data_IF_737574745000
#
_entry.id   IF_737574745000
#
_cell.length_a   1.000
_cell.length_b   1.000
_cell.length_c   1.000
_cell.angle_alpha   90.00
_cell.angle_beta   90.00
_cell.angle_gamma   90.00
#
_symmetry.space_group_name_H-M   'P 1'
#
loop_
_entity.id
_entity.type
_entity.pdbx_description
1 polymer ?
#
# COMPACT_ATOMS: atom_id res chain seq x y z
N UNK A 1 29.91 21.52 -17.56
CA UNK A 1 28.79 21.01 -18.90
C UNK A 1 27.49 21.79 -18.93
N UNK A 2 26.88 21.80 -19.72
CA UNK A 2 25.97 22.76 -20.56
C UNK A 2 24.92 21.81 -20.88
N UNK A 3 23.82 22.37 -20.57
CA UNK A 3 22.23 21.95 -21.24
C UNK A 3 22.58 21.38 -22.56
N UNK A 4 23.23 21.62 -23.31
CA UNK A 4 23.53 21.19 -24.21
C UNK A 4 24.36 19.93 -25.06
N UNK A 5 25.22 19.45 -23.77
CA UNK A 5 25.79 18.60 -23.89
C UNK A 5 25.09 16.83 -23.19
N UNK A 6 23.36 17.10 -22.99
CA UNK A 6 22.61 16.51 -22.99
C UNK A 6 22.16 15.09 -23.51
N UNK A 7 21.92 15.26 -24.72
CA UNK A 7 21.70 14.25 -25.74
C UNK A 7 23.08 13.50 -26.01
N UNK A 8 24.27 13.65 -25.87
CA UNK A 8 25.76 12.88 -25.91
C UNK A 8 25.70 12.19 -24.37
N UNK A 9 25.34 12.56 -23.43
CA UNK A 9 25.51 12.01 -22.11
C UNK A 9 24.70 11.33 -22.08
N UNK A 10 23.51 11.68 -22.52
CA UNK A 10 22.31 10.26 -22.11
C UNK A 10 22.91 9.08 -23.45
N UNK A 11 23.59 9.04 -24.72
CA UNK A 11 24.07 8.23 -25.63
C UNK A 11 25.07 7.31 -24.49
N UNK A 12 26.03 8.00 -24.00
CA UNK A 12 27.16 7.49 -23.29
C UNK A 12 26.23 6.52 -22.00
N UNK A 13 25.35 7.10 -21.68
CA UNK A 13 25.26 6.33 -20.38
C UNK A 13 24.40 4.99 -20.62
N UNK A 14 23.47 5.07 -21.81
CA UNK A 14 22.60 4.30 -22.55
C UNK A 14 23.81 3.39 -22.99
N UNK A 15 24.75 3.69 -23.72
CA UNK A 15 25.54 2.57 -24.33
C UNK A 15 26.44 2.07 -23.10
N UNK A 16 26.75 2.51 -21.96
CA UNK A 16 27.43 1.86 -21.06
C UNK A 16 26.58 0.85 -20.06
N UNK A 17 25.58 1.59 -19.50
CA UNK A 17 24.63 0.94 -18.89
C UNK A 17 24.47 -1.03 -19.66
N UNK A 18 24.06 -0.35 -20.95
CA UNK A 18 24.03 -2.28 -21.63
C UNK A 18 24.89 -2.96 -21.81
N UNK A 19 26.26 -2.43 -21.26
CA UNK A 19 27.11 -3.83 -21.44
C UNK A 19 27.25 -4.73 -19.72
N UNK A 20 26.31 -4.30 -19.15
CA UNK A 20 26.00 -5.38 -17.64
C UNK A 20 24.61 -5.43 -17.60
N UNK A 21 24.25 -6.65 -16.50
CA UNK A 21 23.11 -6.60 -15.47
C UNK A 21 22.85 -5.74 -15.03
N UNK A 22 21.29 -5.37 -14.33
CA UNK A 22 21.35 -4.87 -13.32
C UNK A 22 21.61 -5.28 -12.31
N UNK A 23 22.03 -6.25 -11.87
CA UNK A 23 22.34 -7.32 -10.84
C UNK A 23 23.85 -6.47 -10.79
N UNK A 24 24.49 -6.82 -11.84
CA UNK A 24 25.99 -6.39 -12.39
C UNK A 24 26.37 -5.16 -11.62
N UNK A 25 25.34 -4.44 -12.09
CA UNK A 25 25.43 -3.10 -11.88
C UNK A 25 25.47 -2.33 -10.63
N UNK A 26 24.15 -3.30 -9.78
CA UNK A 26 23.95 -3.13 -7.90
C UNK A 26 25.56 -3.04 -7.83
N UNK A 27 25.82 -4.54 -8.01
CA UNK A 27 27.41 -4.75 -7.46
C UNK A 27 28.47 -3.47 -7.45
N UNK A 28 28.41 -3.16 -8.56
CA UNK A 28 29.37 -2.54 -8.56
C UNK A 28 29.41 -0.87 -8.27
N UNK A 29 27.77 -0.50 -7.99
CA UNK A 29 27.49 1.07 -7.06
C UNK A 29 27.49 0.40 -5.63
N UNK A 30 27.32 -0.80 -5.44
CA UNK A 30 27.46 -1.44 -3.65
C UNK A 30 28.60 -0.72 -3.51
N UNK A 31 28.55 -0.38 -1.65
CA UNK A 31 29.39 0.49 -0.88
C UNK A 31 29.87 1.81 -1.32
N UNK A 32 29.71 2.17 -2.50
CA UNK A 32 30.28 3.29 -3.03
C UNK A 32 29.42 4.86 -2.51
N UNK A 33 29.80 6.00 -2.61
CA UNK A 33 29.17 7.23 -2.57
C UNK A 33 28.37 7.87 -3.57
N UNK A 34 28.31 7.00 -4.47
CA UNK A 34 27.16 6.83 -5.63
C UNK A 34 25.46 6.45 -5.26
N UNK A 35 24.85 7.57 -5.19
CA UNK A 35 23.45 7.53 -5.13
C UNK A 35 22.26 6.68 -6.45
N UNK A 36 22.73 5.21 -6.74
CA UNK A 36 22.44 4.56 -7.46
C UNK A 36 21.44 3.12 -6.88
N UNK A 37 19.97 3.12 -7.18
CA UNK A 37 19.40 2.11 -6.83
C UNK A 37 18.49 1.14 -7.72
N UNK A 38 18.32 0.24 -8.28
CA UNK A 38 17.71 -0.65 -9.45
C UNK A 38 16.40 -0.12 -9.23
N UNK A 39 15.31 0.14 -10.38
CA UNK A 39 14.53 0.21 -10.88
C UNK A 39 13.85 -1.36 -10.56
N UNK A 40 12.84 -1.37 -9.16
CA UNK A 40 12.31 -3.10 -8.99
C UNK A 40 10.71 -2.96 -9.56
N UNK A 41 10.48 -4.25 -9.95
CA UNK A 41 8.95 -4.37 -10.16
C UNK A 41 8.58 -4.56 -8.46
N UNK A 42 7.02 -4.32 -8.48
CA UNK A 42 5.86 -4.25 -7.34
C UNK A 42 6.66 -6.01 -6.66
N UNK A 43 6.41 -7.04 -7.15
CA UNK A 43 7.20 -7.91 -6.46
C UNK A 43 8.29 -8.36 -5.78
N UNK A 44 9.18 -7.73 -6.75
CA UNK A 44 10.76 -8.04 -6.34
C UNK A 44 10.98 -6.50 -5.38
N UNK A 45 10.33 -5.45 -5.11
CA UNK A 45 10.25 -3.90 -4.37
C UNK A 45 9.38 -4.92 -2.63
N UNK A 46 8.71 -5.81 -3.06
CA UNK A 46 7.88 -6.74 -1.45
C UNK A 46 9.08 -7.46 -1.20
N UNK A 47 10.05 -8.14 -2.15
CA UNK A 47 10.91 -9.16 -1.54
C UNK A 47 12.46 -8.67 -1.20
N UNK A 48 12.18 -7.06 -1.49
CA UNK A 48 13.97 -6.60 -1.16
C UNK A 48 14.22 -6.71 0.36
N UNK A 49 15.30 -6.95 0.26
CA UNK A 49 16.19 -7.30 1.63
C UNK A 49 15.64 -5.94 3.05
N UNK A 50 15.80 -4.68 2.12
CA UNK A 50 15.38 -3.64 3.36
C UNK A 50 14.05 -3.79 3.36
N UNK A 51 12.60 -3.73 2.80
CA UNK A 51 11.73 -4.47 3.01
C UNK A 51 11.39 -5.30 3.35
N UNK A 52 11.87 -6.46 3.33
CA UNK A 52 11.81 -7.64 4.20
C UNK A 52 12.25 -7.15 5.93
N UNK A 53 13.02 -6.47 6.32
CA UNK A 53 13.63 -5.71 7.48
C UNK A 53 12.84 -5.04 8.17
N UNK A 54 11.90 -4.44 7.29
CA UNK A 54 11.25 -3.17 7.82
C UNK A 54 10.20 -3.38 8.45
N UNK A 55 9.56 -4.65 7.58
CA UNK A 55 8.02 -5.29 7.61
C UNK A 55 7.45 -4.62 6.57
N UNK A 56 8.20 -4.13 6.00
CA UNK A 56 7.23 -2.65 4.81
C UNK A 56 5.91 -3.09 4.07
N UNK A 57 5.32 -4.39 3.98
CA UNK A 57 4.31 -5.09 3.20
C UNK A 57 4.35 -6.35 4.51
N UNK A 58 2.18 -6.54 4.12
CA UNK A 58 1.83 -7.59 4.70
C UNK A 58 0.90 -8.67 3.78
N UNK A 59 0.98 -9.78 3.70
CA UNK A 59 0.74 -10.69 3.34
C UNK A 59 -0.19 -11.70 3.75
N UNK A 60 -1.56 -11.28 3.42
CA UNK A 60 -2.73 -12.29 3.64
C UNK A 60 -2.45 -13.64 3.08
N UNK A 61 -3.55 -14.56 3.79
CA UNK A 61 -3.60 -15.80 4.03
C UNK A 61 -3.65 -16.36 2.44
N UNK A 62 -4.51 -15.39 1.67
CA UNK A 62 -4.77 -15.80 0.13
C UNK A 62 -3.83 -15.27 -0.57
N UNK A 63 -2.32 -15.13 -0.04
CA UNK A 63 -1.44 -14.41 -0.80
C UNK A 63 -1.12 -12.84 -1.05
N UNK A 64 -2.48 -12.38 -0.93
CA UNK A 64 -2.33 -10.41 -1.27
C UNK A 64 -1.21 -10.03 -0.74
N UNK A 65 -0.56 -9.07 -1.27
CA UNK A 65 0.63 -8.25 -0.57
C UNK A 65 -0.37 -6.54 -0.81
N UNK A 66 0.11 -6.03 0.66
CA UNK A 66 0.10 -4.66 0.85
C UNK A 66 0.59 -3.78 1.88
N UNK A 67 1.23 -3.11 1.23
CA UNK A 67 1.63 -1.70 2.26
C UNK A 67 1.57 -1.65 3.46
N UNK A 68 2.85 -1.98 4.59
CA UNK A 68 2.17 -1.83 5.81
C UNK A 68 2.39 0.17 6.01
N UNK A 69 1.10 0.18 7.36
CA UNK A 69 0.52 1.88 7.22
C UNK A 69 2.10 2.64 7.47
N UNK A 70 2.14 3.92 6.36
CA UNK A 70 3.59 4.63 6.99
C UNK A 70 2.22 5.96 7.01
N UNK A 71 3.13 6.17 8.12
CA UNK A 71 4.51 6.85 9.41
C UNK A 71 4.86 5.38 10.13
N UNK A 72 5.64 4.54 9.88
CA UNK A 72 5.69 3.57 11.68
C UNK A 72 6.16 4.82 12.65
N UNK A 73 5.19 4.68 13.51
CA UNK A 73 5.16 6.04 14.77
C UNK A 73 5.80 4.75 16.36
N UNK A 74 6.66 4.88 16.84
CA UNK A 74 6.69 4.58 17.68
C UNK A 74 6.06 4.06 19.18
N UNK A 75 5.13 5.36 19.61
CA UNK A 75 4.22 5.78 20.52
C UNK A 75 2.51 5.02 20.27
N UNK A 76 2.49 5.44 19.04
CA UNK A 76 0.95 4.53 18.50
C UNK A 76 1.09 3.83 17.21
N UNK A 77 1.82 2.50 17.38
CA UNK A 77 1.85 1.47 16.09
C UNK A 77 0.60 1.84 15.19
N UNK A 78 0.23 2.26 13.91
CA UNK A 78 -0.86 1.88 13.11
C UNK A 78 -0.85 0.24 13.30
N UNK A 79 -2.19 -0.34 12.98
CA UNK A 79 -2.49 -1.78 12.88
C UNK A 79 -3.53 -1.72 11.25
N UNK A 80 -2.68 -2.08 10.67
CA UNK A 80 -3.94 -2.65 9.55
C UNK A 80 -5.02 -3.38 10.07
N UNK A 81 -6.05 -3.31 9.18
CA UNK A 81 -7.59 -3.27 9.39
C UNK A 81 -7.41 -5.37 9.76
N UNK A 82 -7.66 -5.83 10.57
CA UNK A 82 -7.93 -7.04 10.34
C UNK A 82 -9.23 -8.10 10.06
N UNK A 83 -9.89 -7.04 9.22
CA UNK A 83 -11.04 -6.80 9.00
C UNK A 83 -11.28 -6.57 7.36
N UNK A 84 -12.23 -7.47 6.57
CA UNK A 84 -12.69 -7.30 5.13
C UNK A 84 -12.97 -5.63 5.11
N UNK A 85 -13.39 -5.00 4.13
CA UNK A 85 -13.85 -3.43 3.66
C UNK A 85 -15.33 -4.00 4.12
N UNK A 86 -15.70 -2.52 4.63
CA UNK A 86 -17.24 -2.95 5.03
C UNK A 86 -18.36 -2.80 4.13
N UNK A 87 -19.16 -3.73 3.84
CA UNK A 87 -20.56 -3.72 2.81
C UNK A 87 -20.95 -1.98 2.80
N UNK A 88 -21.71 -1.57 1.40
CA UNK A 88 -22.76 -0.54 1.88
C UNK A 88 -23.45 -0.67 3.45
N UNK A 89 -23.36 -0.10 4.14
CA UNK A 89 -24.61 0.24 4.85
C UNK A 89 -24.67 -1.25 6.42
N UNK A 90 -23.78 -1.34 6.27
CA UNK A 90 -23.12 -2.34 7.29
C UNK A 90 -23.08 -2.19 8.91
N UNK A 91 -22.86 -0.54 9.11
CA UNK A 91 -22.93 -0.35 10.41
C UNK A 91 -23.56 0.81 10.11
N UNK A 92 -24.67 1.22 9.74
CA UNK A 92 -25.65 2.20 9.62
C UNK A 92 -26.57 2.08 10.82
N UNK A 93 -26.57 0.70 11.29
CA UNK A 93 -27.81 0.52 12.29
C UNK A 93 -27.33 1.17 13.67
N UNK A 94 -25.68 0.47 13.83
CA UNK A 94 -24.85 0.70 14.80
C UNK A 94 -24.30 2.32 14.95
N UNK A 95 -24.07 2.98 14.26
CA UNK A 95 -24.02 4.43 14.01
C UNK A 95 -25.12 5.55 14.30
N UNK A 96 -26.35 5.38 13.74
CA UNK A 96 -27.35 5.85 14.18
C UNK A 96 -28.03 5.31 15.58
N UNK A 97 -27.97 4.39 16.17
CA UNK A 97 -27.94 3.70 17.52
C UNK A 97 -27.29 4.28 18.67
N UNK A 98 -25.89 4.77 18.22
CA UNK A 98 -24.58 5.12 18.96
C UNK A 98 -25.21 6.84 18.89
N UNK A 99 -25.67 7.10 17.67
CA UNK A 99 -25.80 8.82 17.68
C UNK A 99 -27.40 8.84 18.56
N UNK A 100 -28.18 8.01 19.28
CA UNK A 100 -29.43 8.21 19.95
C UNK A 100 -30.92 8.15 18.85
N UNK A 101 -30.98 7.69 17.90
CA UNK A 101 -31.96 6.95 17.24
C UNK A 101 -32.58 5.44 17.78
N UNK A 102 -33.71 6.23 18.15
CA UNK A 102 -34.65 4.67 18.79
C UNK A 102 -34.51 3.93 17.35
N UNK A 103 -35.02 2.76 18.02
CA UNK A 103 -34.92 1.07 16.96
C UNK A 103 -36.33 1.48 15.86
N UNK A 104 -37.01 2.26 15.94
CA UNK A 104 -38.55 2.32 15.26
C UNK A 104 -37.70 3.48 14.45
N UNK A 105 -37.19 4.56 14.95
CA UNK A 105 -36.98 5.68 13.88
C UNK A 105 -35.66 4.85 12.77
N UNK A 106 -34.97 4.37 13.04
CA UNK A 106 -34.12 3.47 12.17
C UNK A 106 -34.83 2.67 11.02
N UNK A 107 -35.89 2.27 12.01
CA UNK A 107 -36.64 1.01 10.93
C UNK A 107 -37.72 1.76 9.35
N UNK A 108 -38.17 3.34 10.67
CA UNK A 108 -38.41 4.14 9.68
C UNK A 108 -37.76 4.85 8.55
N UNK A 109 -36.76 4.77 9.00
CA UNK A 109 -35.45 5.52 7.98
C UNK A 109 -35.32 4.39 6.98
N UNK A 110 -34.92 3.69 7.36
CA UNK A 110 -35.02 1.98 6.26
C UNK A 110 -36.30 1.47 5.47
N UNK A 111 -37.16 1.77 5.78
CA UNK A 111 -38.48 1.10 5.20
C UNK A 111 -39.18 2.32 4.22
N UNK A 112 -38.71 3.66 4.78
CA UNK A 112 -38.74 4.71 3.21
C UNK A 112 -37.27 4.99 2.77
N UNK A 113 -36.36 4.04 2.74
CA UNK A 113 -35.44 3.90 1.72
C UNK A 113 -34.15 5.35 1.75
N UNK A 114 -34.62 5.90 2.88
CA UNK A 114 -33.77 6.91 2.93
C UNK A 114 -31.98 6.58 3.71
N UNK A 115 -32.39 5.16 3.90
CA UNK A 115 -30.83 4.91 4.59
C UNK A 115 -30.78 3.00 4.45
N UNK A 116 -29.46 2.50 4.01
CA UNK A 116 -29.47 0.99 4.12
C UNK A 116 -28.65 0.38 4.71
N UNK A 117 -29.39 -0.42 5.58
CA UNK A 117 -28.92 -1.65 6.62
C UNK A 117 -28.76 -2.56 6.19
N UNK A 118 -27.69 -3.16 5.99
CA UNK A 118 -27.06 -4.27 5.07
C UNK A 118 -26.29 -4.93 5.85
N UNK A 119 -26.69 -6.07 6.95
CA UNK A 119 -25.50 -6.85 7.92
C UNK A 119 -25.56 -7.98 7.17
N UNK A 120 -23.85 -8.42 7.27
CA UNK A 120 -23.85 -10.01 6.28
C UNK A 120 -23.87 -10.79 7.02
N UNK A 121 -24.61 -11.96 6.58
CA UNK A 121 -24.82 -13.25 6.84
C UNK A 121 -24.34 -14.29 7.94
N UNK A 122 -23.21 -13.62 7.88
CA UNK A 122 -21.88 -14.36 7.85
C UNK A 122 -20.66 -14.02 8.23
N UNK A 123 -19.93 -14.02 9.71
CA UNK A 123 -18.47 -13.59 10.00
C UNK A 123 -17.61 -14.62 9.17
N UNK A 124 -17.44 -14.32 7.21
CA UNK A 124 -16.56 -14.56 6.93
C UNK A 124 -15.27 -13.93 6.91
#
# INVERSE_FOLDING_TARGET
MSFSDWPDLKKKFTEKFLEKTQEQWCQVFDGTDACVTPVLSLDDATMHEHNKERGSFLCDDEGEVSPWPAPRLSRTPAAPPSSRDPLIGEHTYEVLAEYGFSAKEISDLQSSGVVACNNPKSHL
#
